data_IF_224268614191
#
_entry.id   IF_224268614191
#
_cell.length_a   1.000
_cell.length_b   1.000
_cell.length_c   1.000
_cell.angle_alpha   90.00
_cell.angle_beta   90.00
_cell.angle_gamma   90.00
#
_symmetry.space_group_name_H-M   'P 1'
#
loop_
_entity.id
_entity.type
_entity.pdbx_description
1 polymer ?
#
# COMPACT_ATOMS: atom_id res chain seq x y z
N UNK A 1 21.71 -1.01 -6.21
CA UNK A 1 20.71 -1.10 -5.32
C UNK A 1 20.74 -2.69 -4.57
N UNK A 2 20.54 -3.64 -5.69
CA UNK A 2 20.84 -4.97 -4.64
C UNK A 2 21.85 -5.29 -3.63
N UNK A 3 22.89 -5.06 -3.94
CA UNK A 3 23.68 -5.48 -2.91
C UNK A 3 24.06 -4.02 -2.01
N UNK A 4 23.44 -3.13 -1.92
CA UNK A 4 23.04 -2.27 -1.17
C UNK A 4 22.03 -2.32 0.31
N UNK A 5 20.76 -2.60 -0.36
CA UNK A 5 20.13 -3.83 0.49
C UNK A 5 19.98 -4.32 1.48
N UNK A 6 21.47 -5.22 1.41
CA UNK A 6 21.61 -5.80 2.72
C UNK A 6 22.90 -5.09 3.51
N UNK A 7 23.07 -3.45 3.28
CA UNK A 7 23.31 -3.09 4.40
C UNK A 7 22.40 -2.08 5.13
N UNK A 8 21.32 -2.38 4.72
CA UNK A 8 20.16 -1.70 5.01
C UNK A 8 19.76 -2.36 7.02
N UNK A 9 19.64 -1.50 7.79
CA UNK A 9 18.67 -1.92 8.70
C UNK A 9 16.88 -1.66 8.62
N UNK A 10 16.26 -2.76 8.22
CA UNK A 10 15.28 -3.43 8.02
C UNK A 10 14.45 -2.56 8.68
N UNK A 11 14.65 -2.45 10.42
CA UNK A 11 13.60 -1.44 11.28
C UNK A 11 13.65 -0.30 11.02
N UNK A 12 14.71 0.67 10.02
CA UNK A 12 14.57 2.01 9.98
C UNK A 12 13.92 2.25 8.71
N UNK A 13 13.69 1.16 7.78
CA UNK A 13 12.92 1.05 6.37
C UNK A 13 11.55 1.63 6.67
N UNK A 14 10.82 2.48 5.21
CA UNK A 14 9.60 2.58 5.75
C UNK A 14 9.62 2.69 3.57
N UNK A 15 8.50 2.05 3.66
CA UNK A 15 7.86 1.70 1.78
C UNK A 15 6.42 2.50 1.81
N UNK A 16 6.50 3.52 1.28
CA UNK A 16 5.27 4.50 0.58
C UNK A 16 4.25 4.23 -0.53
N UNK A 17 3.55 3.72 -0.56
CA UNK A 17 2.91 3.78 -1.64
C UNK A 17 0.97 3.53 -1.58
N UNK A 18 0.88 3.49 -2.79
CA UNK A 18 -1.19 3.83 -3.14
C UNK A 18 -1.27 2.72 -3.76
N UNK A 19 -2.89 2.04 -3.63
CA UNK A 19 -3.43 1.08 -4.28
C UNK A 19 -4.58 1.67 -4.41
N UNK A 20 -5.59 1.44 -6.11
CA UNK A 20 -6.94 1.42 -6.02
C UNK A 20 -7.84 0.53 -5.73
N UNK A 21 -8.44 1.17 -5.08
CA UNK A 21 -9.99 -0.57 -4.30
C UNK A 21 -11.55 0.14 -5.24
N UNK A 22 -12.28 -0.60 -5.46
CA UNK A 22 -13.33 -0.30 -5.88
C UNK A 22 -14.54 -1.32 -5.37
N UNK A 23 -15.59 -0.48 -5.31
CA UNK A 23 -16.89 -1.03 -5.15
C UNK A 23 -17.47 -2.11 -5.94
N UNK A 24 -16.78 -2.31 -7.06
CA UNK A 24 -17.30 -3.68 -7.66
C UNK A 24 -16.52 -5.09 -7.96
N UNK A 25 -15.07 -4.71 -6.99
CA UNK A 25 -14.14 -6.03 -6.77
C UNK A 25 -14.83 -7.13 -6.22
N UNK A 26 -15.13 -8.35 -7.16
CA UNK A 26 -15.37 -9.54 -6.70
C UNK A 26 -14.39 -10.87 -6.89
N UNK A 27 -14.50 -11.75 -6.01
CA UNK A 27 -13.95 -13.33 -6.90
C UNK A 27 -13.83 -13.17 -8.43
N UNK A 28 -12.33 -13.55 -8.81
CA UNK A 28 -11.72 -13.83 -9.57
C UNK A 28 -12.15 -15.08 -10.53
N UNK A 29 -11.87 -15.86 -9.37
CA UNK A 29 -12.21 -17.28 -9.71
C UNK A 29 -12.77 -18.09 -8.42
N UNK A 30 -13.35 -19.35 -8.80
CA UNK A 30 -14.19 -19.92 -7.96
C UNK A 30 -13.91 -21.37 -8.58
N UNK A 31 -14.92 -22.14 -7.53
CA UNK A 31 -14.48 -23.62 -7.86
C UNK A 31 -15.77 -24.55 -7.63
N UNK A 32 -16.28 -25.30 -8.99
CA UNK A 32 -17.42 -25.88 -9.03
C UNK A 32 -17.32 -27.46 -9.40
N UNK A 33 -17.91 -28.27 -9.00
CA UNK A 33 -17.12 -29.35 -9.57
C UNK A 33 -17.00 -30.07 -10.74
N UNK A 34 -16.44 -31.61 -11.13
CA UNK A 34 -15.97 -31.75 -12.42
C UNK A 34 -17.34 -31.66 -13.37
N UNK A 35 -17.34 -30.91 -14.26
CA UNK A 35 -18.29 -30.67 -15.48
C UNK A 35 -19.41 -29.75 -15.57
N UNK A 36 -19.30 -29.42 -14.31
CA UNK A 36 -20.46 -28.03 -13.89
C UNK A 36 -19.57 -26.92 -13.76
N UNK A 37 -20.75 -26.21 -14.99
CA UNK A 37 -20.19 -24.34 -15.14
C UNK A 37 -20.16 -23.98 -13.53
N UNK A 38 -19.17 -22.75 -13.45
CA UNK A 38 -19.34 -22.17 -12.51
C UNK A 38 -19.96 -20.78 -12.91
N UNK A 39 -20.85 -20.33 -12.15
CA UNK A 39 -21.69 -19.17 -12.36
C UNK A 39 -22.11 -18.06 -11.12
N UNK A 40 -21.26 -17.00 -11.63
CA UNK A 40 -20.85 -15.77 -10.21
C UNK A 40 -22.27 -14.74 -11.33
N UNK A 41 -22.51 -13.90 -10.01
CA UNK A 41 -22.97 -12.37 -10.78
C UNK A 41 -21.86 -11.36 -10.13
N UNK A 42 -21.78 -10.66 -11.31
CA UNK A 42 -20.83 -9.55 -10.89
C UNK A 42 -21.51 -8.11 -11.38
N UNK A 43 -21.19 -7.25 -10.60
CA UNK A 43 -22.24 -5.68 -10.44
C UNK A 43 -21.14 -5.55 -11.78
N UNK A 44 -22.59 -4.80 -12.41
CA UNK A 44 -22.68 -4.13 -13.77
C UNK A 44 -23.39 -2.83 -14.12
N UNK A 45 -22.34 -1.39 -13.44
CA UNK A 45 -22.66 -0.82 -13.34
C UNK A 45 -21.59 0.49 -12.62
N UNK A 46 -22.11 1.75 -12.52
CA UNK A 46 -21.18 2.60 -12.16
C UNK A 46 -20.40 2.23 -10.68
N UNK A 47 -19.46 2.31 -10.31
CA UNK A 47 -18.04 2.24 -9.48
C UNK A 47 -17.96 3.31 -8.96
N UNK A 48 -17.54 2.82 -7.93
CA UNK A 48 -16.54 4.15 -6.64
C UNK A 48 -15.42 3.56 -6.70
N UNK A 49 -14.34 4.73 -7.38
CA UNK A 49 -13.09 4.14 -6.60
C UNK A 49 -12.35 4.79 -5.60
N UNK A 50 -11.78 4.19 -4.17
CA UNK A 50 -11.06 4.69 -3.20
C UNK A 50 -9.58 4.61 -3.84
N UNK A 51 -8.95 5.71 -3.63
CA UNK A 51 -7.48 4.77 -2.74
C UNK A 51 -6.50 4.98 -1.73
N UNK A 52 -6.20 3.86 -1.52
CA UNK A 52 -5.58 3.70 -0.24
C UNK A 52 -4.25 4.17 0.29
N UNK A 53 -3.78 4.25 0.81
CA UNK A 53 -2.32 4.75 0.93
C UNK A 53 -1.92 4.16 2.42
N UNK A 54 -0.94 3.68 2.29
CA UNK A 54 -0.21 3.52 3.58
C UNK A 54 1.56 3.76 3.70
N UNK A 55 1.97 3.48 4.89
CA UNK A 55 3.39 2.94 5.02
C UNK A 55 3.76 1.53 5.55
N UNK A 56 4.57 0.64 4.69
CA UNK A 56 4.80 -0.38 5.13
C UNK A 56 6.21 -0.61 5.84
N UNK A 57 6.10 -0.81 7.28
CA UNK A 57 7.29 -1.13 8.21
C UNK A 57 7.54 -2.96 8.65
N UNK A 58 8.80 -2.76 9.15
CA UNK A 58 9.06 -4.03 8.99
C UNK A 58 8.64 -4.74 10.28
N UNK A 59 7.45 -3.85 11.56
CA UNK A 59 6.90 -4.48 12.04
C UNK A 59 5.46 -4.06 12.49
N UNK A 60 5.18 -3.46 11.04
CA UNK A 60 3.75 -3.17 11.12
C UNK A 60 2.88 -2.21 9.61
N UNK A 61 2.17 -1.44 9.50
CA UNK A 61 1.46 -0.89 8.98
C UNK A 61 1.59 0.64 9.41
N UNK A 62 1.88 1.35 9.32
CA UNK A 62 1.50 3.13 9.42
C UNK A 62 1.01 4.33 8.54
N UNK A 63 0.68 5.27 9.23
CA UNK A 63 0.07 6.03 8.22
C UNK A 63 -0.95 5.57 7.37
N UNK A 64 -1.73 4.91 7.87
CA UNK A 64 -2.70 4.34 6.44
C UNK A 64 -3.72 5.59 6.36
N UNK A 65 -4.19 5.99 4.91
CA UNK A 65 -4.84 6.97 4.98
C UNK A 65 -6.18 6.50 3.40
N UNK A 66 -7.31 6.76 3.65
CA UNK A 66 -7.94 6.55 2.01
C UNK A 66 -8.34 7.75 1.84
N UNK A 67 -8.75 8.12 0.58
CA UNK A 67 -8.95 8.89 -0.31
C UNK A 67 -10.64 8.65 -1.57
N UNK A 68 -11.28 9.53 -1.23
CA UNK A 68 -12.46 8.90 -2.35
C UNK A 68 -12.25 9.52 -3.53
N UNK A 69 -11.71 8.99 -4.46
CA UNK A 69 -10.94 9.06 -5.51
C UNK A 69 -9.89 9.36 -5.76
N UNK A 70 -9.17 9.35 -6.89
CA UNK A 70 -7.63 8.84 -7.36
C UNK A 70 -6.68 10.36 -6.44
N UNK A 71 -5.41 9.67 -6.21
CA UNK A 71 -4.22 10.75 -5.69
C UNK A 71 -3.85 11.36 -6.85
N UNK A 72 -3.52 12.13 -6.54
CA UNK A 72 -2.89 13.41 -7.17
C UNK A 72 -1.79 14.06 -6.40
N UNK A 73 -0.64 14.73 -7.03
CA UNK A 73 0.58 15.36 -6.39
C UNK A 73 -0.01 16.28 -4.96
N UNK A 74 -1.02 16.82 -5.24
CA UNK A 74 -1.27 17.80 -4.21
C UNK A 74 -1.94 17.35 -2.68
N UNK A 75 -2.60 16.16 -3.19
CA UNK A 75 -2.85 15.27 -2.01
C UNK A 75 -2.23 14.22 -1.48
N UNK A 76 -1.11 14.54 -2.50
CA UNK A 76 -0.15 12.83 -1.74
C UNK A 76 1.26 13.87 -0.72
N UNK A 77 1.02 14.80 -1.08
CA UNK A 77 1.83 16.29 -0.56
C UNK A 77 1.14 16.44 0.92
N UNK A 78 -0.28 17.00 0.46
CA UNK A 78 -0.82 16.94 2.09
C UNK A 78 -0.87 15.58 2.67
N UNK A 79 -0.57 14.15 2.93
CA UNK A 79 -0.72 12.96 2.83
C UNK A 79 0.64 13.14 3.72
N UNK A 80 1.46 13.21 2.85
CA UNK A 80 2.81 13.25 3.46
C UNK A 80 3.29 14.16 4.48
N UNK A 81 2.80 15.62 4.57
CA UNK A 81 2.73 16.46 5.51
C UNK A 81 2.13 15.57 6.63
N UNK A 82 0.68 15.54 7.04
CA UNK A 82 -0.17 16.04 7.80
C UNK A 82 -0.05 14.67 8.55
N UNK A 83 -0.15 13.42 7.42
CA UNK A 83 -0.54 12.00 8.08
C UNK A 83 0.72 11.55 8.32
N UNK A 84 2.04 11.30 7.25
CA UNK A 84 3.37 10.34 7.23
C UNK A 84 4.35 10.94 8.17
N UNK A 85 4.28 12.62 8.02
CA UNK A 85 5.42 13.49 8.37
C UNK A 85 5.64 13.29 10.03
N UNK A 86 4.01 12.98 10.94
CA UNK A 86 4.02 12.90 12.17
C UNK A 86 4.57 11.26 12.73
N UNK A 87 4.48 10.50 11.91
CA UNK A 87 4.54 9.30 12.09
C UNK A 87 6.47 8.99 12.29
N UNK A 88 7.05 9.78 11.57
CA UNK A 88 8.38 9.88 11.08
C UNK A 88 9.64 10.15 12.02
N UNK A 89 10.71 8.89 12.30
CA UNK A 89 11.58 9.16 13.29
C UNK A 89 13.04 9.17 12.65
N UNK A 90 13.92 10.60 13.34
CA UNK A 90 15.36 10.34 12.89
C UNK A 90 16.21 9.36 12.31
N UNK A 91 16.80 9.14 11.14
CA UNK A 91 17.58 7.90 10.62
C UNK A 91 16.26 7.08 9.84
N UNK A 92 15.16 6.93 9.96
CA UNK A 92 14.76 6.69 9.04
C UNK A 92 14.71 6.86 7.51
N UNK A 93 14.73 5.88 6.80
CA UNK A 93 14.64 5.52 5.33
C UNK A 93 13.47 5.29 4.96
N UNK A 94 12.63 6.05 3.83
CA UNK A 94 11.69 6.47 2.89
C UNK A 94 11.78 6.00 1.84
N UNK A 95 11.17 5.13 1.51
CA UNK A 95 11.02 5.00 0.01
C UNK A 95 9.54 4.91 -0.52
N UNK A 96 9.91 5.50 -1.92
CA UNK A 96 8.81 6.14 -2.78
C UNK A 96 8.71 5.22 -3.94
N UNK A 97 8.08 5.10 -4.66
CA UNK A 97 8.04 4.55 -6.01
C UNK A 97 8.24 5.57 -6.92
N UNK A 98 8.53 5.41 -8.36
CA UNK A 98 9.27 6.55 -9.28
C UNK A 98 8.23 7.75 -9.91
N UNK A 99 7.13 7.59 -9.46
CA UNK A 99 6.07 8.56 -10.35
C UNK A 99 6.03 9.80 -9.70
N UNK A 100 5.64 10.60 -10.85
CA UNK A 100 5.42 11.56 -10.86
C UNK A 100 4.52 12.35 -9.48
N UNK A 101 3.52 12.25 -9.10
CA UNK A 101 2.68 12.33 -7.81
C UNK A 101 3.63 12.14 -6.87
N UNK A 102 4.50 11.85 -6.63
CA UNK A 102 5.37 11.54 -5.62
C UNK A 102 6.64 12.57 -5.50
N UNK A 103 7.12 13.03 -6.65
CA UNK A 103 7.76 14.30 -6.62
C UNK A 103 7.83 15.55 -6.96
N UNK A 104 6.59 15.42 -6.03
CA UNK A 104 5.73 17.03 -6.44
C UNK A 104 7.03 17.56 -4.98
N UNK A 105 7.32 18.76 -5.19
CA UNK A 105 7.55 20.16 -4.30
C UNK A 105 7.25 20.05 -2.85
N UNK A 106 8.24 19.90 -2.09
CA UNK A 106 7.73 19.72 -0.56
C UNK A 106 7.93 18.62 0.08
N UNK A 107 7.62 17.22 -0.87
CA UNK A 107 7.49 15.88 -0.22
C UNK A 107 8.92 15.41 0.39
N UNK A 108 10.07 15.67 -0.59
CA UNK A 108 10.98 15.41 0.11
C UNK A 108 11.07 16.20 1.65
N UNK A 109 10.87 17.73 1.36
CA UNK A 109 11.36 18.52 2.60
C UNK A 109 10.82 18.12 3.63
N UNK A 110 9.36 17.86 3.86
CA UNK A 110 8.36 17.95 4.57
C UNK A 110 9.18 16.34 5.26
N UNK A 111 9.69 15.20 4.91
CA UNK A 111 10.37 13.97 5.07
C UNK A 111 11.76 14.07 5.88
N UNK A 112 12.57 15.29 5.23
CA UNK A 112 13.81 15.50 5.79
C UNK A 112 13.35 16.43 6.95
N UNK A 113 12.79 17.18 7.26
CA UNK A 113 12.43 17.68 7.95
C UNK A 113 12.21 17.05 9.40
N UNK A 114 11.70 15.71 9.48
CA UNK A 114 11.53 14.39 10.22
C UNK A 114 13.15 13.87 10.26
N UNK A 115 13.92 14.77 9.71
CA UNK A 115 15.14 13.79 9.77
C UNK A 115 15.53 12.72 9.54
N UNK A 116 14.60 11.99 8.52
CA UNK A 116 14.36 11.10 8.02
C UNK A 116 14.84 11.59 6.41
N UNK A 117 15.17 10.27 5.43
CA UNK A 117 15.93 10.48 4.13
C UNK A 117 14.79 10.02 3.05
N UNK A 118 14.30 10.54 2.30
CA UNK A 118 13.49 9.96 0.91
C UNK A 118 14.31 9.49 -0.26
N UNK A 119 13.81 8.13 -0.80
CA UNK A 119 14.98 7.53 -1.49
C UNK A 119 13.56 6.99 -2.73
N UNK A 120 13.82 7.29 -3.73
CA UNK A 120 12.67 7.28 -4.92
C UNK A 120 13.38 5.32 -5.28
N UNK A 121 12.45 4.53 -5.40
CA UNK A 121 12.69 3.11 -6.16
C UNK A 121 13.07 3.59 -7.59
N UNK A 122 14.02 2.64 -8.28
CA UNK A 122 13.89 2.57 -9.90
C UNK A 122 12.82 2.54 -10.12
N UNK A 123 12.77 2.50 -11.69
CA UNK A 123 10.88 2.69 -12.24
C UNK A 123 11.01 1.24 -12.68
N UNK A 124 9.70 0.88 -12.47
CA UNK A 124 9.43 -0.75 -12.86
C UNK A 124 9.96 -1.76 -12.01
N UNK A 125 10.42 -1.46 -10.86
CA UNK A 125 10.82 -2.25 -9.77
C UNK A 125 9.88 -2.76 -8.52
N UNK A 126 8.74 -3.15 -8.41
CA UNK A 126 7.91 -3.84 -7.83
C UNK A 126 8.79 -4.88 -6.74
N UNK A 127 9.06 -5.32 -7.51
CA UNK A 127 10.02 -6.89 -6.81
C UNK A 127 10.67 -6.26 -5.77
N UNK A 128 11.36 -4.84 -5.41
CA UNK A 128 11.87 -3.97 -4.91
C UNK A 128 11.35 -3.26 -3.61
N UNK A 129 9.66 -3.51 -3.34
CA UNK A 129 8.56 -2.37 -2.90
C UNK A 129 7.84 -4.07 -1.97
N UNK A 130 8.26 -4.12 -0.93
CA UNK A 130 7.45 -5.16 -0.11
C UNK A 130 5.94 -4.87 0.15
N UNK A 131 5.67 -3.75 0.07
CA UNK A 131 4.37 -3.06 -0.01
C UNK A 131 3.33 -3.49 -0.50
N UNK A 132 3.99 -3.87 -2.13
CA UNK A 132 3.44 -4.60 -3.10
C UNK A 132 2.50 -6.01 -2.85
N UNK A 133 3.47 -6.83 -1.91
CA UNK A 133 2.44 -8.32 -1.14
C UNK A 133 1.54 -7.57 -0.29
N UNK A 134 1.40 -6.68 0.45
CA UNK A 134 0.26 -6.38 1.55
C UNK A 134 -0.44 -5.81 0.67
N UNK A 135 -0.42 -5.29 -0.61
CA UNK A 135 -1.42 -4.38 -1.22
C UNK A 135 -2.25 -6.09 -2.23
N UNK A 136 -1.37 -7.18 -2.38
CA UNK A 136 -1.54 -8.19 -3.07
C UNK A 136 -2.55 -8.56 -2.15
N UNK A 137 -1.96 -8.87 -1.31
CA UNK A 137 -3.34 -9.84 -0.04
C UNK A 137 -4.67 -8.95 0.22
N UNK A 138 -4.19 -7.61 0.59
CA UNK A 138 -5.32 -6.45 0.40
C UNK A 138 -6.49 -6.49 -0.54
N UNK A 139 -6.31 -6.72 -1.57
CA UNK A 139 -7.14 -6.80 -2.83
C UNK A 139 -7.52 -8.02 -2.93
N UNK A 140 -6.99 -8.80 -2.40
CA UNK A 140 -7.75 -10.22 -2.53
C UNK A 140 -8.68 -10.42 -1.23
N UNK A 141 -8.48 -9.91 -0.26
CA UNK A 141 -9.67 -9.49 1.15
C UNK A 141 -10.52 -9.40 1.03
N UNK A 142 -10.14 -7.77 -0.58
CA UNK A 142 -11.70 -6.73 -0.03
C UNK A 142 -12.68 -8.09 -1.34
N UNK A 143 -11.94 -8.45 -2.12
CA UNK A 143 -12.23 -9.17 -3.66
C UNK A 143 -13.68 -10.60 -2.32
N UNK A 144 -13.25 -10.92 -1.65
CA UNK A 144 -13.97 -11.79 -0.96
C UNK A 144 -15.05 -10.76 0.04
N UNK A 145 -14.68 -9.92 0.24
CA UNK A 145 -15.56 -9.29 1.32
C UNK A 145 -17.09 -8.19 0.23
N UNK A 146 -16.51 -8.92 -0.78
CA UNK A 146 -17.57 -7.89 -1.62
C UNK A 146 -18.31 -6.43 -1.93
N UNK A 147 -17.85 -5.73 -1.39
CA UNK A 147 -18.56 -4.47 -0.53
C UNK A 147 -18.60 -3.60 -1.89
N UNK A 148 -20.09 -3.03 -1.35
CA UNK A 148 -20.46 -2.18 -2.35
C UNK A 148 -20.53 -0.97 -2.27
N UNK A 149 -20.64 -0.52 -1.32
CA UNK A 149 -20.87 0.93 -0.85
C UNK A 149 -18.68 1.44 -0.46
N UNK A 150 -18.76 2.84 -0.64
CA UNK A 150 -17.90 2.85 0.03
C UNK A 150 -17.04 3.17 1.28
N UNK A 151 -18.06 3.41 2.32
CA UNK A 151 -18.20 3.07 4.01
C UNK A 151 -17.99 1.71 3.88
N UNK A 152 -18.69 0.93 2.88
CA UNK A 152 -18.44 -0.71 3.22
C UNK A 152 -16.89 -1.10 2.75
N UNK A 153 -16.46 -0.18 1.91
CA UNK A 153 -14.82 -0.40 1.43
C UNK A 153 -14.14 -0.05 2.69
N UNK A 154 -14.05 1.10 2.90
CA UNK A 154 -13.09 1.49 4.07
C UNK A 154 -13.49 0.76 5.15
N UNK A 155 -14.31 0.47 5.85
CA UNK A 155 -14.49 -0.82 6.94
C UNK A 155 -14.01 -1.96 6.83
N UNK A 156 -14.14 -2.39 5.27
CA UNK A 156 -13.07 -3.40 5.35
C UNK A 156 -11.91 -3.22 5.43
N UNK A 157 -11.16 -2.43 4.62
CA UNK A 157 -9.84 -1.96 4.40
C UNK A 157 -9.18 -1.72 6.05
N UNK A 158 -10.53 -0.71 6.67
CA UNK A 158 -9.69 -1.10 8.44
C UNK A 158 -9.78 -2.36 9.64
N UNK A 159 -10.77 -3.03 8.60
CA UNK A 159 -10.61 -4.54 9.33
C UNK A 159 -9.40 -5.80 8.57
N UNK A 160 -9.19 -5.25 7.72
CA UNK A 160 -7.74 -6.02 6.92
C UNK A 160 -6.43 -5.85 7.45
N UNK A 161 -6.47 -3.68 7.88
CA UNK A 161 -5.14 -3.45 8.37
C UNK A 161 -5.26 -4.23 9.89
N UNK A 162 -6.22 -4.39 10.58
CA UNK A 162 -6.22 -5.07 12.52
C UNK A 162 -5.61 -6.77 12.27
N UNK A 163 -5.38 -7.14 11.05
CA UNK A 163 -5.13 -8.69 10.76
C UNK A 163 -4.22 -8.75 10.38
N UNK A 164 -3.24 -7.60 10.28
CA UNK A 164 -1.75 -7.43 9.55
C UNK A 164 -0.70 -7.89 10.45
N UNK A 165 0.38 -9.10 10.76
CA UNK A 165 1.37 -9.35 11.75
C UNK A 165 2.11 -8.76 11.58
N UNK A 166 3.03 -8.62 12.38
CA UNK A 166 4.64 -8.49 12.35
C UNK A 166 5.13 -9.45 11.86
N UNK A 167 4.89 -10.85 12.07
CA UNK A 167 5.64 -12.04 11.16
C UNK A 167 5.24 -12.04 9.56
N UNK A 168 4.24 -11.15 9.32
CA UNK A 168 3.59 -10.93 7.80
C UNK A 168 4.61 -9.58 7.71
N UNK A 169 4.37 -8.58 7.80
CA UNK A 169 5.69 -7.87 7.35
C UNK A 169 7.23 -7.87 7.33
N UNK A 170 8.02 -8.60 8.32
CA UNK A 170 9.11 -9.28 8.11
C UNK A 170 9.07 -10.22 6.84
N UNK A 171 8.40 -11.09 6.64
CA UNK A 171 8.23 -12.24 5.39
C UNK A 171 7.98 -11.32 4.27
N UNK A 172 7.73 -10.11 4.38
CA UNK A 172 7.49 -9.44 2.90
C UNK A 172 8.50 -8.42 2.87
N UNK A 173 9.05 -7.99 3.32
CA UNK A 173 10.64 -7.64 3.65
C UNK A 173 12.11 -8.55 3.52
N UNK A 174 11.90 -9.52 3.94
CA UNK A 174 12.47 -10.75 3.18
C UNK A 174 12.41 -11.24 2.07
N UNK A 175 11.17 -11.39 1.47
CA UNK A 175 10.62 -11.68 0.23
C UNK A 175 11.74 -10.46 -0.76
N UNK A 176 11.56 -9.27 -0.72
CA UNK A 176 11.88 -8.01 -1.79
C UNK A 176 13.33 -7.90 -1.07
N UNK A 177 14.64 -9.09 -0.58
CA UNK A 177 15.78 -8.93 -0.55
C UNK A 177 16.17 -7.29 0.84
N UNK A 178 15.57 -7.31 1.90
CA UNK A 178 15.92 -6.30 2.92
C UNK A 178 16.14 -6.97 4.42
N UNK A 179 15.69 -8.46 4.29
CA UNK A 179 15.83 -8.88 5.60
C UNK A 179 16.58 -10.25 5.32
#
# INVERSE_FOLDING_TARGET
MRKEQLTLDPKQLIFIDETAATTKMTRLYGRAPQGKRLVDKVPHSHWKTTTFICGLRYDGVTAPFVLDGPMDGLHFLAYVEQILAPTLKKGQIVFLDNVSTHKVAGVEEAIEARRARPIFLPAYSPDLNPIEQLFARLKSFLRKMKARTVEQLWRAIASFLKGVSKEECKAYYAKSGYA
#
